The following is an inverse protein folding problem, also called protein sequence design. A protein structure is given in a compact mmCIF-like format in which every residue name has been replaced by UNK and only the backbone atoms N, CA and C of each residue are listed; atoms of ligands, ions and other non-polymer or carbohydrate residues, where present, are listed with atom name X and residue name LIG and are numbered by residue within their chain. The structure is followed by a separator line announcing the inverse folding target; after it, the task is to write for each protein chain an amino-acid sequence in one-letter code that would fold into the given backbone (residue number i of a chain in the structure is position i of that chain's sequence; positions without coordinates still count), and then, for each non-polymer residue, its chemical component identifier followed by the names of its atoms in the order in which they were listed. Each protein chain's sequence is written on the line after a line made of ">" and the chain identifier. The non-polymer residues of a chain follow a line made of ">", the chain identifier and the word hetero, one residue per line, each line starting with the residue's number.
data_IF_701618543134
#
_entry.id   IF_701618543134
#
_cell.length_a   1.000
_cell.length_b   1.000
_cell.length_c   1.000
_cell.angle_alpha   90.00
_cell.angle_beta   90.00
_cell.angle_gamma   90.00
#
_symmetry.space_group_name_H-M   'P 1'
#
loop_
_entity.id
_entity.type
_entity.pdbx_description
1 polymer ?
#
# COMPACT_ATOMS: atom_id res chain seq x y z
N UNK A 1 -8.02 -29.22 -42.05
CA UNK A 1 -8.23 -27.81 -42.23
C UNK A 1 -7.31 -27.19 -40.95
N UNK A 2 -6.48 -26.51 -41.17
CA UNK A 2 -6.48 -25.52 -40.19
C UNK A 2 -7.54 -24.56 -39.98
N UNK A 3 -8.27 -24.10 -38.81
CA UNK A 3 -9.35 -23.56 -38.59
C UNK A 3 -8.55 -21.89 -38.29
N UNK A 4 -9.06 -21.07 -39.16
CA UNK A 4 -8.34 -20.31 -39.60
C UNK A 4 -9.22 -19.04 -38.00
N UNK A 5 -8.12 -18.99 -37.36
CA UNK A 5 -8.75 -17.41 -36.03
C UNK A 5 -8.52 -16.15 -36.86
N UNK A 6 -9.83 -15.62 -36.10
CA UNK A 6 -9.85 -14.26 -36.17
C UNK A 6 -9.01 -13.55 -35.06
N UNK A 7 -8.89 -12.17 -34.59
CA UNK A 7 -8.62 -11.62 -33.76
C UNK A 7 -10.17 -11.37 -33.03
N UNK A 8 -11.16 -11.90 -33.24
CA UNK A 8 -12.32 -11.60 -33.06
C UNK A 8 -12.41 -12.89 -32.01
N UNK A 9 -12.21 -13.99 -32.36
CA UNK A 9 -12.43 -15.16 -32.09
C UNK A 9 -11.39 -15.65 -30.66
N UNK A 10 -10.22 -14.65 -30.94
CA UNK A 10 -9.49 -14.72 -30.06
C UNK A 10 -9.28 -13.78 -28.12
N UNK A 11 -9.51 -12.71 -28.92
CA UNK A 11 -9.85 -11.76 -28.08
C UNK A 11 -10.63 -12.35 -26.84
N UNK A 12 -11.74 -12.88 -27.07
CA UNK A 12 -12.60 -13.69 -25.49
C UNK A 12 -11.74 -14.14 -24.87
N UNK A 13 -11.06 -15.34 -25.46
CA UNK A 13 -9.85 -16.55 -24.50
C UNK A 13 -8.73 -15.38 -24.06
N UNK A 14 -7.97 -14.06 -25.19
CA UNK A 14 -7.28 -13.51 -23.96
C UNK A 14 -8.25 -12.98 -22.79
N UNK A 15 -9.34 -12.50 -22.82
CA UNK A 15 -9.39 -11.97 -21.84
C UNK A 15 -9.85 -12.64 -20.34
N UNK A 16 -10.57 -14.11 -21.33
CA UNK A 16 -11.03 -15.01 -19.92
C UNK A 16 -9.70 -15.84 -19.21
N UNK A 17 -8.19 -15.36 -20.25
CA UNK A 17 -7.02 -16.00 -19.18
C UNK A 17 -6.57 -14.68 -18.36
N UNK A 18 -6.75 -13.57 -19.11
CA UNK A 18 -6.67 -12.22 -18.22
C UNK A 18 -7.53 -12.77 -16.27
N UNK A 19 -8.43 -13.09 -16.83
CA UNK A 19 -9.71 -12.59 -15.26
C UNK A 19 -9.82 -14.25 -14.77
N UNK A 20 -8.58 -15.13 -15.53
CA UNK A 20 -7.70 -16.05 -14.44
C UNK A 20 -6.66 -16.00 -13.92
N UNK A 21 -6.10 -15.17 -14.32
CA UNK A 21 -4.45 -14.54 -13.99
C UNK A 21 -3.70 -15.75 -14.52
N UNK A 22 -4.23 -16.30 -15.70
CA UNK A 22 -3.69 -17.01 -16.58
C UNK A 22 -2.71 -16.75 -17.42
N UNK A 23 -1.39 -15.75 -17.26
CA UNK A 23 -1.10 -14.82 -18.30
C UNK A 23 0.06 -15.15 -18.97
N UNK A 24 0.88 -16.33 -18.90
CA UNK A 24 1.12 -16.98 -19.88
C UNK A 24 0.54 -17.17 -21.24
N UNK A 25 -0.82 -17.68 -20.84
CA UNK A 25 -2.15 -18.63 -21.69
C UNK A 25 -2.33 -17.60 -22.90
N UNK A 26 -2.86 -16.12 -21.72
CA UNK A 26 -3.37 -15.06 -22.21
C UNK A 26 -1.99 -14.67 -23.21
N UNK A 27 -0.91 -14.59 -23.21
CA UNK A 27 0.37 -14.22 -23.92
C UNK A 27 0.46 -14.50 -25.32
N UNK A 28 0.24 -15.68 -24.90
CA UNK A 28 0.21 -16.65 -26.42
C UNK A 28 -0.81 -16.51 -27.57
N UNK A 29 -2.00 -16.30 -26.43
CA UNK A 29 -3.29 -15.69 -27.28
C UNK A 29 -3.30 -14.55 -28.10
N UNK A 30 -2.43 -13.21 -27.30
CA UNK A 30 -1.96 -11.80 -27.88
C UNK A 30 -1.22 -11.96 -29.07
N UNK A 31 -0.09 -12.89 -28.73
CA UNK A 31 0.83 -12.94 -29.91
C UNK A 31 0.14 -13.44 -31.14
N UNK A 32 -0.88 -14.14 -31.23
CA UNK A 32 -1.47 -15.14 -32.25
C UNK A 32 -2.18 -14.08 -32.88
N UNK A 33 -2.64 -12.89 -32.15
CA UNK A 33 -3.81 -11.91 -32.46
C UNK A 33 -2.92 -10.86 -33.45
N UNK A 34 -1.33 -10.53 -32.77
CA UNK A 34 -0.75 -9.50 -33.44
C UNK A 34 -0.16 -10.24 -34.64
N UNK A 35 0.07 -11.94 -34.61
CA UNK A 35 0.52 -11.90 -35.76
C UNK A 35 -0.81 -12.19 -36.95
N UNK A 36 -2.04 -11.74 -36.72
CA UNK A 36 -3.04 -11.64 -37.69
C UNK A 36 -3.09 -9.79 -38.17
N UNK A 37 -2.97 -9.20 -36.75
CA UNK A 37 -3.46 -7.99 -36.64
C UNK A 37 -2.31 -6.95 -36.14
N UNK A 38 -1.06 -6.98 -36.90
CA UNK A 38 0.03 -6.39 -36.18
C UNK A 38 -0.01 -4.63 -35.66
N UNK A 39 -1.22 -4.03 -36.18
CA UNK A 39 -1.41 -3.00 -36.19
C UNK A 39 -3.06 -2.56 -35.23
N UNK A 40 -3.15 -3.90 -34.97
CA UNK A 40 -4.66 -3.63 -33.81
C UNK A 40 -4.05 -2.65 -32.64
N UNK A 41 -4.67 -1.34 -32.31
CA UNK A 41 -4.45 -0.51 -30.89
C UNK A 41 -4.41 -1.13 -30.15
N UNK A 42 -5.87 -2.01 -30.08
CA UNK A 42 -6.26 -2.66 -28.70
C UNK A 42 -6.06 -4.04 -28.21
N UNK A 43 -5.97 -4.70 -29.24
CA UNK A 43 -4.58 -5.48 -29.03
C UNK A 43 -3.15 -5.22 -28.43
N UNK A 44 -2.93 -4.37 -29.37
CA UNK A 44 -1.31 -3.89 -28.12
C UNK A 44 -1.35 -3.70 -27.18
N UNK A 45 -2.48 -2.60 -26.89
CA UNK A 45 -2.74 -2.30 -25.46
C UNK A 45 -3.14 -3.88 -24.50
N UNK A 46 -3.95 -4.36 -24.80
CA UNK A 46 -4.24 -6.02 -24.09
C UNK A 46 -2.96 -6.53 -23.89
N UNK A 47 -2.05 -6.80 -24.42
CA UNK A 47 -0.79 -7.07 -24.86
C UNK A 47 0.06 -6.72 -23.60
N UNK A 48 0.47 -5.31 -23.96
CA UNK A 48 1.25 -4.79 -22.98
C UNK A 48 0.63 -4.63 -21.74
N UNK A 49 -0.79 -4.72 -21.42
CA UNK A 49 -1.15 -5.18 -19.73
C UNK A 49 -0.82 -6.89 -19.66
N UNK A 50 -0.80 -7.37 -20.05
CA UNK A 50 -0.32 -8.83 -20.04
C UNK A 50 1.19 -9.32 -19.72
N UNK A 51 1.53 -8.46 -20.79
CA UNK A 51 3.41 -8.11 -20.12
C UNK A 51 3.69 -7.72 -19.13
N UNK A 52 3.04 -6.54 -18.76
CA UNK A 52 3.20 -6.26 -17.23
C UNK A 52 3.34 -7.02 -15.96
N UNK A 53 2.15 -8.29 -15.99
CA UNK A 53 2.04 -9.19 -15.38
C UNK A 53 2.52 -10.43 -15.50
N UNK A 54 3.63 -10.21 -16.72
CA UNK A 54 4.85 -11.09 -16.85
C UNK A 54 6.28 -10.35 -16.61
N UNK A 55 6.45 -9.75 -16.21
CA UNK A 55 6.86 -8.07 -15.37
C UNK A 55 8.34 -8.03 -16.47
N UNK A 56 7.88 -7.92 -17.90
CA UNK A 56 8.00 -7.84 -18.90
C UNK A 56 8.21 -6.15 -19.73
N UNK A 57 8.46 -5.48 -18.69
CA UNK A 57 8.42 -4.08 -18.77
C UNK A 57 8.60 -3.29 -19.89
N UNK A 58 9.81 -3.36 -20.77
CA UNK A 58 10.16 -2.99 -21.77
C UNK A 58 9.47 -3.41 -23.13
N UNK A 59 8.77 -4.63 -23.40
CA UNK A 59 7.81 -5.01 -24.58
C UNK A 59 6.65 -4.57 -23.64
N UNK A 60 6.13 -4.44 -22.61
CA UNK A 60 4.86 -3.59 -22.33
C UNK A 60 4.98 -2.27 -22.83
N UNK A 61 6.18 -1.72 -22.36
CA UNK A 61 5.95 -0.20 -22.94
C UNK A 61 6.11 0.44 -24.36
N UNK A 62 6.82 -0.54 -25.26
CA UNK A 62 7.00 -0.92 -26.42
C UNK A 62 5.68 -0.64 -27.08
N UNK A 63 4.73 -2.05 -26.96
CA UNK A 63 3.27 -2.23 -27.00
C UNK A 63 2.35 -1.00 -27.05
N UNK A 64 2.62 -0.60 -25.54
CA UNK A 64 1.32 0.74 -25.40
C UNK A 64 2.07 2.01 -26.06
N UNK A 65 3.06 2.28 -26.59
CA UNK A 65 3.84 3.35 -27.27
C UNK A 65 3.05 3.13 -28.84
N UNK A 66 3.29 1.71 -29.27
CA UNK A 66 2.53 1.70 -30.71
C UNK A 66 1.52 2.08 -30.73
N UNK A 67 0.47 1.30 -29.39
CA UNK A 67 -0.93 1.89 -29.29
C UNK A 67 -1.76 2.99 -29.43
N UNK A 68 -0.50 4.36 -28.84
CA UNK A 68 -0.76 5.52 -28.60
C UNK A 68 -0.83 5.82 -29.77
N UNK A 69 0.26 5.36 -30.56
CA UNK A 69 0.64 6.22 -32.13
C UNK A 69 -0.57 5.70 -32.85
N UNK A 70 -0.91 4.91 -32.84
CA UNK A 70 -2.14 4.28 -34.18
C UNK A 70 -3.39 5.23 -33.45
N UNK A 71 -4.03 5.00 -32.23
CA UNK A 71 -5.36 5.37 -31.76
C UNK A 71 -4.71 6.97 -30.50
N UNK A 72 -4.43 7.79 -30.40
CA UNK A 72 -3.67 9.05 -29.31
C UNK A 72 -4.80 9.16 -28.65
N UNK A 73 -6.49 9.24 -28.98
CA UNK A 73 -7.33 9.66 -28.45
C UNK A 73 -8.60 8.50 -27.75
N UNK A 74 -8.30 7.24 -27.63
CA UNK A 74 -8.90 6.06 -27.72
C UNK A 74 -8.32 5.43 -26.87
N UNK A 75 -8.65 5.35 -25.69
CA UNK A 75 -8.86 4.42 -24.15
C UNK A 75 -7.28 5.72 -23.34
N UNK A 76 -7.70 5.65 -21.87
CA UNK A 76 -7.00 6.27 -21.25
C UNK A 76 -6.07 5.54 -20.74
N UNK A 77 -6.43 4.19 -20.40
CA UNK A 77 -6.02 3.17 -19.72
C UNK A 77 -4.41 3.02 -20.07
N UNK A 78 -3.98 3.28 -21.39
CA UNK A 78 -2.75 3.03 -22.26
C UNK A 78 -1.76 4.05 -21.46
N UNK A 79 -2.25 5.37 -20.88
CA UNK A 79 -1.68 6.47 -20.65
C UNK A 79 -1.40 5.77 -19.41
N UNK A 80 -2.21 5.91 -18.57
CA UNK A 80 -2.00 5.01 -17.02
C UNK A 80 -0.96 4.13 -17.41
N UNK A 81 -0.65 3.30 -17.65
CA UNK A 81 0.21 2.32 -17.51
C UNK A 81 1.89 2.94 -18.21
N UNK A 82 1.67 3.29 -18.80
CA UNK A 82 2.87 4.31 -19.68
C UNK A 82 3.67 5.44 -18.51
N UNK A 83 2.69 5.80 -17.43
CA UNK A 83 2.87 6.69 -16.83
C UNK A 83 3.65 6.15 -15.73
N UNK A 84 3.20 4.91 -15.50
CA UNK A 84 4.22 3.73 -14.44
C UNK A 84 5.21 3.31 -15.03
N UNK A 85 5.13 3.13 -15.98
CA UNK A 85 6.38 2.53 -16.78
C UNK A 85 7.32 4.03 -17.29
N UNK A 86 7.11 5.17 -16.69
CA UNK A 86 8.04 5.78 -17.41
C UNK A 86 8.83 6.91 -15.99
N UNK A 87 9.87 7.66 -16.40
CA UNK A 87 10.05 8.44 -15.27
C UNK A 87 10.03 10.17 -15.09
N UNK A 88 10.02 10.55 -14.05
CA UNK A 88 10.13 12.21 -14.19
C UNK A 88 9.17 12.96 -14.91
N UNK A 89 9.24 13.68 -15.61
CA UNK A 89 8.28 14.68 -16.86
C UNK A 89 7.48 13.82 -17.92
N UNK A 90 8.29 12.91 -18.36
CA UNK A 90 7.72 11.48 -19.44
C UNK A 90 6.93 11.08 -18.66
N UNK A 91 6.77 10.80 -17.28
CA UNK A 91 5.16 9.71 -16.53
C UNK A 91 4.29 10.81 -16.46
N UNK A 92 4.52 12.00 -16.01
CA UNK A 92 3.97 13.08 -15.71
C UNK A 92 3.01 13.44 -16.66
N UNK A 93 3.76 13.70 -18.08
CA UNK A 93 3.30 13.86 -19.49
C UNK A 93 1.84 13.07 -19.72
N UNK A 94 2.00 11.54 -19.49
CA UNK A 94 1.60 10.56 -19.74
C UNK A 94 0.19 10.49 -19.16
N UNK A 95 0.63 10.46 -17.85
CA UNK A 95 -0.50 10.63 -16.84
C UNK A 95 -1.32 11.87 -17.06
N UNK A 96 -0.74 12.93 -17.19
CA UNK A 96 -1.50 14.28 -17.46
C UNK A 96 -2.92 14.16 -18.88
N UNK A 97 -2.39 13.21 -19.99
CA UNK A 97 -3.13 12.44 -21.31
C UNK A 97 -4.05 11.72 -20.60
N UNK A 98 -3.92 11.11 -19.94
CA UNK A 98 -4.90 10.06 -19.56
C UNK A 98 -5.87 10.78 -18.36
N UNK A 99 -5.63 11.42 -17.97
CA UNK A 99 -6.04 12.57 -17.10
C UNK A 99 -7.66 13.28 -17.64
N UNK A 100 -6.80 13.78 -19.53
CA UNK A 100 -7.28 14.41 -19.93
C UNK A 100 -8.51 14.10 -20.81
N UNK A 101 -8.20 12.80 -21.18
CA UNK A 101 -9.30 11.67 -21.45
C UNK A 101 -10.68 11.19 -20.57
N UNK A 102 -10.04 11.05 -19.43
CA UNK A 102 -10.99 10.54 -18.75
C UNK A 102 -12.16 11.54 -18.07
N UNK A 103 -11.26 12.72 -17.95
CA UNK A 103 -12.31 14.16 -17.76
C UNK A 103 -13.17 14.57 -18.98
N UNK A 104 -12.48 13.65 -20.08
CA UNK A 104 -13.55 14.46 -21.06
C UNK A 104 -14.86 12.81 -21.95
N UNK A 105 -14.20 11.54 -20.80
CA UNK A 105 -15.03 10.51 -20.73
C UNK A 105 -16.45 10.97 -19.84
N UNK A 106 -15.80 11.07 -18.54
CA UNK A 106 -16.51 11.54 -17.10
C UNK A 106 -17.60 12.76 -17.76
N UNK A 107 -17.94 14.08 -18.17
CA UNK A 107 -18.40 14.98 -18.66
C UNK A 107 -18.99 14.33 -19.96
N UNK A 108 -18.76 13.67 -19.88
CA UNK A 108 -20.40 12.35 -20.83
C UNK A 108 -21.13 12.14 -20.14
N UNK A 109 -21.09 11.73 -18.95
CA UNK A 109 -21.87 10.81 -17.99
C UNK A 109 -22.79 11.66 -17.04
N UNK A 110 -23.46 11.45 -16.18
CA UNK A 110 -24.24 11.74 -15.20
C UNK A 110 -23.61 11.77 -14.19
N UNK A 111 -23.27 13.32 -13.79
CA UNK A 111 -22.21 13.09 -11.91
C UNK A 111 -22.93 11.92 -11.16
N UNK A 112 -23.94 11.50 -10.97
CA UNK A 112 -24.28 10.39 -10.02
C UNK A 112 -24.04 9.40 -10.30
N UNK A 113 -23.50 8.98 -11.67
CA UNK A 113 -23.49 7.78 -12.12
C UNK A 113 -22.32 6.78 -11.23
N UNK A 114 -22.34 5.97 -11.34
CA UNK A 114 -20.78 4.68 -10.72
C UNK A 114 -19.93 4.82 -11.45
N UNK A 115 -20.05 4.91 -13.61
CA UNK A 115 -18.70 4.98 -13.64
C UNK A 115 -18.28 6.25 -13.42
N UNK A 116 -19.21 7.55 -13.17
CA UNK A 116 -18.52 8.80 -13.05
C UNK A 116 -17.62 9.13 -11.95
N UNK A 117 -18.62 8.50 -10.67
CA UNK A 117 -17.60 8.06 -9.23
C UNK A 117 -16.06 7.52 -9.60
N UNK A 118 -16.27 6.16 -10.37
CA UNK A 118 -15.31 5.55 -10.39
C UNK A 118 -14.51 6.29 -11.96
N UNK A 119 -14.40 6.81 -12.71
CA UNK A 119 -13.45 7.80 -13.31
C UNK A 119 -13.31 9.02 -12.36
N UNK A 120 -13.77 9.63 -11.22
CA UNK A 120 -13.59 10.74 -10.55
C UNK A 120 -12.53 9.79 -9.70
N UNK A 121 -12.13 8.88 -8.77
CA UNK A 121 -11.28 8.34 -8.17
C UNK A 121 -10.34 8.05 -9.01
N UNK A 122 -10.55 7.33 -10.37
CA UNK A 122 -9.27 6.87 -11.18
C UNK A 122 -8.14 8.19 -11.22
N UNK A 123 -8.99 9.45 -11.88
CA UNK A 123 -8.35 10.72 -12.15
C UNK A 123 -7.51 11.45 -10.48
N UNK A 124 -8.22 10.92 -9.04
CA UNK A 124 -7.49 11.29 -8.03
C UNK A 124 -6.60 10.43 -8.07
N UNK A 125 -6.36 9.22 -8.17
CA UNK A 125 -5.15 8.28 -8.05
C UNK A 125 -3.98 8.88 -8.69
N UNK A 126 -4.19 9.22 -10.55
CA UNK A 126 -3.74 9.45 -11.24
C UNK A 126 -2.69 10.75 -10.98
N UNK A 127 -3.57 12.09 -10.21
CA UNK A 127 -3.26 13.30 -9.61
C UNK A 127 -2.19 13.15 -8.93
N UNK A 128 -2.76 12.27 -7.70
CA UNK A 128 -1.96 11.48 -6.76
C UNK A 128 -0.34 11.12 -7.31
N UNK A 129 -0.21 10.30 -8.36
CA UNK A 129 1.28 9.53 -8.55
C UNK A 129 1.40 10.88 -9.48
N UNK A 130 1.43 11.88 -9.70
CA UNK A 130 1.59 13.16 -10.54
C UNK A 130 2.57 13.97 -9.10
N UNK A 131 1.69 14.28 -8.31
CA UNK A 131 2.03 14.64 -7.43
C UNK A 131 3.04 13.99 -6.85
N UNK A 132 3.28 12.69 -6.41
CA UNK A 132 4.96 12.11 -5.90
C UNK A 132 6.00 12.27 -6.66
N UNK A 133 5.58 12.36 -8.10
CA UNK A 133 6.58 12.43 -8.78
C UNK A 133 7.30 13.35 -8.69
N UNK A 134 6.20 14.92 -8.36
CA UNK A 134 7.23 15.81 -8.13
C UNK A 134 7.98 16.30 -6.30
N UNK A 135 7.09 15.21 -5.54
CA UNK A 135 7.64 15.05 -4.43
C UNK A 135 8.92 13.81 -4.16
N UNK A 136 8.97 13.28 -5.39
CA UNK A 136 10.51 12.13 -5.27
C UNK A 136 11.29 12.78 -6.37
N UNK A 137 10.88 12.49 -7.63
CA UNK A 137 12.27 12.91 -8.94
C UNK A 137 12.16 13.98 -9.64
N UNK A 138 11.27 14.92 -9.40
CA UNK A 138 11.52 16.28 -10.14
C UNK A 138 11.17 17.45 -8.79
N UNK A 139 11.56 16.91 -7.55
CA UNK A 139 11.52 17.89 -6.45
C UNK A 139 12.43 18.87 -6.71
N UNK A 140 13.57 19.03 -7.31
CA UNK A 140 14.52 20.02 -7.83
C UNK A 140 14.12 21.18 -8.56
N UNK A 141 13.03 20.79 -9.16
CA UNK A 141 11.90 21.89 -10.20
C UNK A 141 11.75 23.18 -9.60
N UNK A 142 11.06 23.76 -9.83
CA UNK A 142 11.14 24.97 -9.53
C UNK A 142 9.56 25.73 -9.20
N UNK A 143 9.13 24.32 -10.18
CA UNK A 143 7.54 24.47 -10.46
C UNK A 143 7.30 23.40 -9.45
N UNK A 144 7.65 22.67 -9.06
CA UNK A 144 7.23 21.35 -7.82
C UNK A 144 6.17 21.49 -7.07
N UNK A 145 6.61 22.77 -6.21
CA UNK A 145 5.50 22.62 -4.96
C UNK A 145 4.63 23.36 -5.70
N UNK A 146 4.63 24.13 -6.51
CA UNK A 146 3.10 24.60 -6.86
C UNK A 146 2.09 23.61 -7.97
N UNK A 147 2.84 23.01 -8.34
CA UNK A 147 2.21 21.61 -9.18
C UNK A 147 1.81 20.71 -7.96
N UNK A 148 2.13 20.25 -6.88
CA UNK A 148 1.47 19.48 -5.87
C UNK A 148 0.38 20.10 -5.31
N UNK A 149 1.12 21.55 -5.20
CA UNK A 149 -0.98 22.05 -4.74
C UNK A 149 -1.67 21.93 -5.00
N UNK A 150 -1.53 22.20 -6.93
CA UNK A 150 -2.43 22.49 -7.96
C UNK A 150 -3.04 20.83 -8.23
N UNK A 151 -2.64 19.92 -8.43
CA UNK A 151 -3.31 18.31 -8.67
C UNK A 151 -3.64 17.80 -7.12
N UNK A 152 -3.24 18.12 -6.50
CA UNK A 152 -3.88 18.24 -5.39
C UNK A 152 -5.22 18.62 -4.74
N UNK A 153 -5.52 19.68 -5.14
CA UNK A 153 -6.41 20.68 -5.27
C UNK A 153 -7.36 19.59 -6.55
N UNK A 154 -7.00 19.76 -7.68
CA UNK A 154 -8.14 18.97 -8.52
C UNK A 154 -8.01 17.89 -8.22
N UNK A 155 -7.50 16.89 -7.30
CA UNK A 155 -7.66 15.50 -7.12
C UNK A 155 -9.15 15.52 -5.92
N UNK A 156 -9.19 16.75 -4.99
CA UNK A 156 -10.12 16.69 -4.52
C UNK A 156 -11.44 17.33 -4.50
N UNK A 157 -11.09 18.24 -5.31
CA UNK A 157 -12.24 18.92 -6.09
C UNK A 157 -12.70 18.01 -7.24
N UNK A 158 -12.38 16.89 -7.55
CA UNK A 158 -12.62 15.60 -8.03
C UNK A 158 -13.38 14.61 -7.76
N UNK A 159 -12.56 14.61 -6.13
CA UNK A 159 -13.53 13.26 -5.39
C UNK A 159 -12.46 13.60 -4.38
N UNK A 160 -14.10 14.09 -3.42
CA UNK A 160 -13.66 14.38 -2.26
C UNK A 160 -13.34 13.79 -1.25
N UNK A 161 -13.73 12.42 -1.33
CA UNK A 161 -13.67 10.59 -0.66
C UNK A 161 -12.49 10.14 -1.03
N UNK A 162 -11.81 10.60 -1.44
CA UNK A 162 -10.58 10.15 -2.03
C UNK A 162 -9.40 10.11 -0.89
N UNK A 163 -9.22 8.93 -0.26
CA UNK A 163 -8.46 8.49 0.65
C UNK A 163 -6.85 9.32 1.05
N UNK A 164 -6.31 8.47 -0.31
CA UNK A 164 -4.92 8.55 -0.47
C UNK A 164 -4.74 9.95 -0.71
N UNK A 165 -5.30 11.20 -1.69
CA UNK A 165 -5.11 12.15 -1.84
C UNK A 165 -4.91 13.68 -0.37
N UNK A 166 -5.75 13.03 0.50
CA UNK A 166 -5.53 13.54 1.92
C UNK A 166 -4.10 12.95 2.79
N UNK A 167 -3.74 11.93 2.39
CA UNK A 167 -2.37 11.50 2.93
C UNK A 167 -1.05 11.94 2.12
N UNK A 168 -1.92 11.93 0.68
CA UNK A 168 -0.21 12.90 0.02
C UNK A 168 -0.17 14.61 0.45
N UNK A 169 -1.38 14.90 0.48
CA UNK A 169 -1.72 16.50 1.04
C UNK A 169 -0.17 16.52 2.05
N UNK A 170 -0.83 15.18 3.05
CA UNK A 170 -0.55 15.56 4.32
C UNK A 170 1.42 15.35 4.12
N UNK A 171 1.69 14.30 3.37
CA UNK A 171 3.16 14.21 2.84
C UNK A 171 3.49 15.67 2.08
N UNK A 172 3.20 17.05 1.01
CA UNK A 172 3.28 18.02 0.85
C UNK A 172 3.19 18.99 2.37
N UNK A 173 2.17 18.91 3.06
CA UNK A 173 2.60 20.04 4.36
C UNK A 173 3.37 19.71 5.06
N UNK A 174 4.05 18.40 5.27
CA UNK A 174 4.98 17.95 6.42
C UNK A 174 6.64 18.38 5.24
N UNK A 175 6.45 18.63 4.24
CA UNK A 175 7.89 19.34 3.51
C UNK A 175 7.56 20.67 3.21
N UNK A 176 6.76 21.21 3.24
CA UNK A 176 6.28 22.18 4.06
C UNK A 176 6.42 23.22 5.61
N UNK A 177 6.90 22.04 6.13
CA UNK A 177 7.06 22.49 7.93
C UNK A 177 5.88 22.86 8.54
N UNK A 178 4.49 22.09 7.81
CA UNK A 178 2.77 22.69 7.84
C UNK A 178 2.37 21.36 8.39
N UNK A 179 3.09 20.84 10.37
CA UNK A 179 2.74 19.54 10.65
C UNK A 179 0.92 19.85 10.93
N UNK A 180 0.74 20.67 11.27
CA UNK A 180 -0.77 20.89 12.09
C UNK A 180 -1.88 20.75 11.10
N UNK A 181 -1.48 21.23 9.91
CA UNK A 181 -2.23 21.07 8.42
C UNK A 181 -1.88 19.24 8.13
N UNK A 182 -0.73 18.89 8.29
CA UNK A 182 -0.67 17.57 7.68
C UNK A 182 -1.14 16.94 8.85
N UNK A 183 -1.73 16.89 10.07
CA UNK A 183 -2.42 16.02 11.05
C UNK A 183 -3.65 16.14 10.45
N UNK A 184 -3.86 17.39 10.33
CA UNK A 184 -5.32 17.61 9.89
C UNK A 184 -6.14 16.61 8.24
N UNK A 185 -5.51 16.82 7.76
CA UNK A 185 -5.62 16.07 6.28
C UNK A 185 -5.37 14.59 6.86
N UNK A 186 -4.14 13.77 7.48
CA UNK A 186 -4.13 12.98 8.00
C UNK A 186 -5.55 12.35 8.41
N UNK A 187 -5.75 12.96 9.49
CA UNK A 187 -7.31 12.39 9.83
C UNK A 187 -8.52 12.70 9.23
N UNK A 188 -8.63 13.80 8.27
CA UNK A 188 -9.30 13.55 7.45
C UNK A 188 -9.21 12.08 6.24
N UNK A 189 -8.51 11.77 5.62
CA UNK A 189 -7.93 10.04 5.06
C UNK A 189 -8.60 9.04 6.02
N UNK A 190 -8.23 9.31 7.32
CA UNK A 190 -8.97 7.71 8.07
C UNK A 190 -10.47 8.36 8.60
N UNK A 191 -11.17 9.24 8.32
CA UNK A 191 -12.20 9.05 8.40
C UNK A 191 -13.27 8.36 7.46
N UNK A 192 -12.27 8.96 6.78
CA UNK A 192 -12.95 8.04 4.91
C UNK A 192 -13.36 6.78 5.23
N UNK A 193 -12.36 6.07 6.08
CA UNK A 193 -12.32 4.61 5.84
C UNK A 193 -12.33 3.77 7.10
N UNK A 194 -11.48 4.23 8.18
CA UNK A 194 -11.12 3.43 9.31
C UNK A 194 -12.05 2.53 9.59
N UNK A 195 -13.44 2.93 9.97
CA UNK A 195 -14.65 1.87 10.33
C UNK A 195 -15.52 1.16 9.12
N UNK A 196 -14.96 1.00 8.23
CA UNK A 196 -15.36 0.17 7.54
C UNK A 196 -15.11 -1.01 7.30
N UNK A 197 -16.01 -2.18 6.69
CA UNK A 197 -16.16 -3.56 6.72
C UNK A 197 -14.42 -3.58 5.89
N UNK A 198 -13.90 -4.88 6.70
CA UNK A 198 -12.89 -5.56 5.80
C UNK A 198 -13.66 -5.85 4.51
N UNK A 199 -12.59 -5.77 3.25
CA UNK A 199 -13.40 -6.02 1.94
C UNK A 199 -14.32 -4.79 0.93
N UNK A 200 -14.18 -3.89 1.66
CA UNK A 200 -14.81 -2.31 1.66
C UNK A 200 -13.91 -1.89 0.63
N UNK A 201 -13.72 -1.61 -0.79
CA UNK A 201 -12.98 -0.94 -1.42
C UNK A 201 -12.58 0.57 -1.28
N UNK A 202 -13.17 1.00 -1.07
CA UNK A 202 -12.56 2.54 -0.26
C UNK A 202 -11.07 2.46 0.98
N UNK A 203 -11.38 1.55 1.69
CA UNK A 203 -10.09 0.52 2.22
C UNK A 203 -8.85 0.42 1.62
N UNK A 204 -7.86 1.85 1.59
CA UNK A 204 -6.76 1.89 1.05
C UNK A 204 -5.75 0.56 1.15
N UNK A 205 -4.96 -0.03 -0.08
CA UNK A 205 -4.02 -1.31 0.26
C UNK A 205 -2.96 -0.89 1.44
N UNK A 206 -2.64 -2.34 1.38
CA UNK A 206 -1.77 -2.71 2.99
C UNK A 206 -0.83 -1.87 2.73
N UNK A 207 -0.53 -1.57 1.78
CA UNK A 207 0.72 -0.78 1.51
C UNK A 207 0.91 0.87 1.82
N UNK A 208 -0.11 1.06 1.53
CA UNK A 208 -1.01 2.50 1.54
C UNK A 208 -0.91 3.18 2.78
N UNK A 209 -0.98 1.80 3.35
CA UNK A 209 -1.83 2.27 5.05
C UNK A 209 -0.39 1.83 6.12
N UNK A 210 0.68 1.14 5.49
CA UNK A 210 1.81 1.30 6.04
C UNK A 210 2.62 2.31 6.41
N UNK A 211 2.26 3.00 4.83
CA UNK A 211 3.21 4.57 4.42
C UNK A 211 2.00 5.45 5.38
N UNK A 212 1.09 5.38 5.82
CA UNK A 212 0.08 6.13 6.78
C UNK A 212 0.90 6.17 8.10
N UNK A 213 1.31 4.98 8.71
CA UNK A 213 1.53 4.85 9.96
C UNK A 213 2.62 5.92 9.83
N UNK A 214 3.88 5.60 8.97
CA UNK A 214 4.81 6.64 9.07
C UNK A 214 4.69 8.14 9.26
N UNK A 215 3.63 8.57 8.62
CA UNK A 215 3.12 10.06 8.38
C UNK A 215 2.94 10.39 9.34
N UNK A 216 1.69 9.02 10.53
CA UNK A 216 0.92 9.63 11.90
C UNK A 216 2.40 9.74 12.65
N UNK A 217 3.30 9.11 12.55
CA UNK A 217 4.44 9.01 13.45
C UNK A 217 4.96 9.97 13.19
N UNK A 218 5.60 10.71 12.44
CA UNK A 218 6.41 11.67 11.81
C UNK A 218 5.40 13.29 12.85
N UNK A 219 3.79 13.32 12.89
CA UNK A 219 3.16 14.20 13.34
C UNK A 219 2.66 13.91 14.64
N UNK A 220 3.32 12.97 15.36
CA UNK A 220 2.84 12.09 16.71
C UNK A 220 1.30 11.99 17.02
N UNK A 221 0.54 11.65 16.26
CA UNK A 221 -0.20 11.01 16.69
C UNK A 221 -0.46 9.32 16.72
N UNK A 222 0.01 9.01 17.67
CA UNK A 222 0.59 7.79 17.83
C UNK A 222 -1.02 6.71 18.30
N UNK A 223 -1.98 6.92 18.85
CA UNK A 223 -3.15 6.62 18.60
C UNK A 223 -3.75 6.02 17.74
N UNK A 224 -3.73 7.12 16.65
CA UNK A 224 -4.42 6.54 15.32
C UNK A 224 -3.25 5.46 14.33
N UNK A 225 -1.62 5.95 14.83
CA UNK A 225 -1.08 4.53 14.36
C UNK A 225 -1.15 3.13 14.56
N UNK A 226 -1.58 3.07 16.05
CA UNK A 226 -1.95 1.99 16.57
C UNK A 226 -3.59 1.44 15.98
N UNK A 227 -4.06 2.25 15.94
CA UNK A 227 -5.42 1.79 15.00
C UNK A 227 -5.34 1.22 14.11
N UNK A 228 -4.33 1.96 13.00
CA UNK A 228 -3.84 1.68 11.60
C UNK A 228 -3.43 0.06 11.83
N UNK A 229 -2.30 -0.02 12.68
CA UNK A 229 -1.45 -1.23 13.08
C UNK A 229 -2.10 -2.42 13.39
N UNK A 230 -2.92 -2.37 14.01
CA UNK A 230 -4.04 -3.14 14.68
C UNK A 230 -4.87 -3.61 13.39
N UNK A 231 -5.36 -2.95 12.61
CA UNK A 231 -5.96 -3.35 11.44
C UNK A 231 -5.15 -3.99 10.22
N UNK A 232 -4.34 -3.46 10.37
CA UNK A 232 -3.37 -4.09 9.21
C UNK A 232 -2.27 -5.46 9.70
N UNK A 233 -2.61 -5.54 11.09
CA UNK A 233 -2.25 -7.11 11.81
C UNK A 233 -3.11 -8.11 11.54
N UNK A 234 -4.27 -7.62 11.93
CA UNK A 234 -5.42 -8.60 11.61
C UNK A 234 -5.26 -9.26 10.14
N UNK A 235 -5.22 -8.45 9.44
CA UNK A 235 -5.00 -8.85 7.99
C UNK A 235 -4.00 -9.57 7.38
N UNK A 236 -2.57 -9.28 7.84
CA UNK A 236 -1.38 -10.22 7.30
C UNK A 236 -0.53 -9.61 9.08
N UNK A 237 -0.28 -10.46 9.59
CA UNK A 237 0.59 -10.28 10.74
C UNK A 237 2.36 -10.76 10.46
N UNK A 238 2.50 -11.65 8.75
CA UNK A 238 3.93 -11.71 8.35
C UNK A 238 4.40 -10.91 7.85
N UNK A 239 4.62 -9.44 7.96
CA UNK A 239 5.00 -8.20 7.58
C UNK A 239 6.53 -8.13 8.40
N UNK A 240 7.26 -7.79 8.14
CA UNK A 240 8.11 -6.97 8.66
C UNK A 240 8.35 -5.36 9.41
N UNK A 241 7.63 -4.55 8.11
CA UNK A 241 7.75 -3.49 8.52
C UNK A 241 6.52 -3.08 9.28
N UNK A 242 5.47 -4.11 9.64
CA UNK A 242 4.28 -3.75 10.48
C UNK A 242 5.02 -3.93 11.79
N UNK A 243 5.74 -5.05 11.93
CA UNK A 243 6.68 -5.32 13.67
C UNK A 243 7.64 -4.26 14.08
N UNK A 244 8.07 -3.63 12.55
CA UNK A 244 9.17 -2.42 13.31
C UNK A 244 8.68 -1.23 13.46
N UNK A 245 6.89 -1.12 12.51
CA UNK A 245 6.31 0.56 13.30
C UNK A 245 5.81 0.24 14.12
N UNK A 246 4.87 -1.00 14.67
CA UNK A 246 4.85 -1.23 15.85
C UNK A 246 5.90 -1.09 17.25
N UNK A 247 6.82 -1.15 17.14
CA UNK A 247 8.00 -1.42 17.76
C UNK A 247 8.47 0.19 18.06
N UNK A 248 8.49 1.30 16.60
CA UNK A 248 9.19 1.98 16.49
C UNK A 248 7.85 3.27 17.52
N UNK A 249 6.45 2.99 17.26
CA UNK A 249 5.56 3.12 18.09
C UNK A 249 5.65 3.71 19.21
N UNK A 250 5.92 2.75 20.20
CA UNK A 250 6.32 2.24 21.54
C UNK A 250 7.45 2.39 21.88
N UNK A 251 8.68 2.22 21.08
CA UNK A 251 9.81 3.25 21.17
C UNK A 251 9.62 4.84 21.70
N UNK A 252 8.86 5.36 20.48
CA UNK A 252 8.60 7.08 20.55
C UNK A 252 8.17 7.24 22.03
N UNK A 253 7.03 6.66 22.54
CA UNK A 253 5.73 6.86 23.21
C UNK A 253 6.46 6.38 24.51
N UNK A 254 7.58 5.80 24.77
CA UNK A 254 8.57 5.40 26.22
C UNK A 254 9.55 6.58 26.18
N UNK A 255 10.03 6.91 24.87
CA UNK A 255 10.94 8.42 24.77
C UNK A 255 10.40 9.37 25.50
N UNK A 256 8.55 9.64 25.48
CA UNK A 256 8.55 10.85 26.03
C UNK A 256 8.74 11.16 27.25
N UNK A 257 9.30 12.34 27.92
CA UNK A 257 10.08 13.29 28.64
C UNK A 257 8.75 13.28 30.06
N UNK A 258 8.09 13.13 29.22
CA UNK A 258 6.40 13.63 30.77
C UNK A 258 6.13 12.38 30.75
N UNK A 259 6.57 10.70 30.85
CA UNK A 259 6.36 9.45 31.00
C UNK A 259 6.84 9.36 32.28
N UNK A 260 6.64 8.40 33.27
CA UNK A 260 6.74 7.96 34.68
C UNK A 260 7.84 6.76 34.27
N UNK A 261 9.16 6.96 34.53
CA UNK A 261 10.03 5.82 34.62
C UNK A 261 9.43 3.93 34.20
N UNK A 262 8.12 4.06 35.19
CA UNK A 262 7.35 2.94 34.91
C UNK A 262 6.86 2.40 33.63
N UNK A 263 6.32 3.82 33.32
CA UNK A 263 5.43 3.50 31.82
C UNK A 263 6.57 3.47 30.50
N UNK A 264 7.86 3.88 30.72
CA UNK A 264 8.37 4.03 30.07
C UNK A 264 9.27 2.35 29.71
N UNK A 265 9.65 1.86 31.31
CA UNK A 265 10.01 0.75 30.72
C UNK A 265 9.03 -0.55 30.62
N UNK A 266 7.75 -0.20 30.68
CA UNK A 266 6.57 -0.95 30.16
C UNK A 266 6.51 -1.19 28.37
N UNK A 267 6.54 0.26 28.22
CA UNK A 267 6.65 1.00 26.40
C UNK A 267 7.76 0.18 25.78
N UNK A 268 8.86 0.54 26.83
CA UNK A 268 10.25 0.05 26.02
C UNK A 268 10.30 -1.50 25.87
N UNK A 269 9.63 -1.90 26.78
CA UNK A 269 10.07 -4.15 26.48
C UNK A 269 8.45 -4.17 25.72
N UNK A 270 7.28 -3.77 25.08
CA UNK A 270 6.28 -3.87 24.21
C UNK A 270 7.08 -3.71 22.96
N UNK A 271 8.15 -2.29 23.02
CA UNK A 271 8.74 -2.25 21.66
C UNK A 271 9.86 -3.28 21.26
N UNK A 272 10.37 -3.81 22.43
CA UNK A 272 11.36 -4.68 22.12
C UNK A 272 10.69 -6.15 21.55
N UNK A 273 9.71 -6.55 21.94
CA UNK A 273 9.08 -7.45 21.47
C UNK A 273 8.35 -7.68 19.95
N UNK A 274 8.19 -6.22 19.83
CA UNK A 274 8.00 -5.99 17.84
C UNK A 274 8.87 -5.83 17.68
N UNK A 275 10.04 -5.26 17.74
CA UNK A 275 11.44 -5.27 17.43
C UNK A 275 11.85 -7.05 17.03
N UNK A 276 11.63 -7.45 17.83
CA UNK A 276 12.73 -8.62 17.80
C UNK A 276 11.44 -9.56 17.12
N UNK A 277 10.09 -9.37 16.95
CA UNK A 277 9.26 -10.12 15.98
C UNK A 277 9.96 -9.42 14.72
N UNK A 278 10.13 -8.35 14.38
CA UNK A 278 10.69 -8.06 12.94
C UNK A 278 11.86 -8.38 12.41
N UNK A 279 12.65 -8.35 13.45
CA UNK A 279 14.48 -9.40 13.14
C UNK A 279 14.16 -10.92 13.18
N UNK A 280 12.65 -10.96 13.63
CA UNK A 280 13.45 -12.69 13.27
C UNK A 280 12.58 -12.74 11.87
N UNK A 281 11.02 -12.30 11.54
CA UNK A 281 10.34 -12.01 10.16
C UNK A 281 11.44 -12.15 9.31
N UNK A 282 12.34 -10.74 9.28
CA UNK A 282 13.21 -10.77 8.08
C UNK A 282 14.45 -11.57 7.95
N UNK A 283 14.82 -12.49 8.95
CA UNK A 283 15.60 -13.58 8.74
C UNK A 283 14.88 -14.71 8.17
N UNK A 284 13.99 -14.90 8.07
CA UNK A 284 13.02 -16.11 7.51
C UNK A 284 12.12 -15.74 6.34
N UNK A 285 11.99 -14.77 5.61
CA UNK A 285 11.07 -14.01 4.56
C UNK A 285 12.12 -13.28 3.92
N UNK A 286 12.93 -12.29 4.56
CA UNK A 286 13.52 -11.49 4.07
C UNK A 286 12.87 -10.18 3.50
N UNK A 287 13.71 -9.18 3.91
CA UNK A 287 13.41 -7.89 2.97
C UNK A 287 13.91 -7.21 2.39
N UNK A 288 13.59 -6.10 1.56
CA UNK A 288 14.72 -4.94 0.70
C UNK A 288 15.52 -3.88 1.73
N UNK A 289 14.40 -3.48 2.81
CA UNK A 289 14.99 -2.67 3.58
C UNK A 289 15.72 -3.15 4.71
N UNK A 290 17.46 -2.83 4.64
CA UNK A 290 17.98 -3.92 5.34
C UNK A 290 18.52 -2.52 6.88
N UNK A 291 17.84 -1.13 6.05
CA UNK A 291 18.11 0.21 7.30
C UNK A 291 17.15 -0.05 8.43
N UNK A 292 15.86 -0.05 8.08
CA UNK A 292 15.07 -0.90 9.20
C UNK A 292 15.11 -2.51 9.89
N UNK A 293 15.93 -2.93 9.23
CA UNK A 293 16.55 -4.48 9.68
C UNK A 293 18.01 -3.93 10.46
N UNK A 294 18.82 -2.99 10.44
CA UNK A 294 19.43 -2.37 11.52
C UNK A 294 19.14 -1.63 12.20
N UNK A 295 18.62 -0.49 12.31
CA UNK A 295 17.77 0.61 13.26
C UNK A 295 17.03 -0.60 14.60
N UNK A 296 16.29 -1.49 13.88
CA UNK A 296 15.36 -2.55 14.83
C UNK A 296 16.45 -3.30 16.14
N UNK A 297 17.19 -3.51 15.43
CA UNK A 297 18.57 -4.38 16.09
C UNK A 297 19.00 -3.08 17.04
N UNK A 298 19.83 -1.52 16.53
CA UNK A 298 19.51 -0.63 17.67
C UNK A 298 19.16 -0.52 18.35
N UNK A 299 17.97 -0.29 18.41
CA UNK A 299 16.82 0.17 18.88
C UNK A 299 16.61 -1.39 20.28
N UNK A 300 17.01 -2.74 20.00
CA UNK A 300 16.90 -3.56 20.79
C UNK A 300 18.06 -2.92 21.79
N UNK A 301 19.16 -3.03 21.34
CA UNK A 301 20.55 -2.82 22.17
C UNK A 301 20.10 -1.88 23.15
N UNK A 302 19.43 -0.38 22.21
CA UNK A 302 19.74 0.46 23.43
C UNK A 302 18.09 0.40 24.71
N UNK A 303 16.92 -0.66 24.30
CA UNK A 303 16.49 -0.79 25.18
C UNK A 303 16.83 -1.54 26.41
N UNK A 304 17.80 -3.01 25.62
CA UNK A 304 18.19 -4.03 26.78
C UNK A 304 19.28 -3.05 28.05
N UNK A 305 19.94 -1.58 27.30
CA UNK A 305 20.40 -1.04 28.44
C UNK A 305 19.97 -0.44 29.30
N UNK A 306 18.34 -0.09 29.30
CA UNK A 306 17.54 0.92 30.11
C UNK A 306 16.44 0.01 30.67
N UNK A 307 16.05 -1.17 30.03
CA UNK A 307 15.26 -2.42 30.33
C UNK A 307 15.82 -3.71 30.30
N UNK A 308 16.28 -4.38 31.46
CA UNK A 308 16.66 -5.68 31.19
C UNK A 308 16.28 -6.66 30.53
N UNK A 309 16.51 -7.53 29.44
CA UNK A 309 15.46 -8.63 29.39
C UNK A 309 14.70 -9.15 30.38
N UNK A 310 13.44 -9.56 30.78
CA UNK A 310 12.76 -10.17 32.05
C UNK A 310 13.40 -11.67 31.49
N UNK A 311 14.28 -12.26 32.39
CA UNK A 311 14.44 -13.40 32.60
C UNK A 311 12.88 -14.17 32.48
N UNK A 312 12.63 -15.07 31.84
CA UNK A 312 11.45 -15.46 32.18
C UNK A 312 12.06 -16.84 32.94
N UNK A 313 11.50 -16.29 34.45
CA UNK A 313 11.41 -17.79 35.08
C UNK A 313 10.67 -18.90 34.44
N UNK A 314 11.55 -20.13 34.37
CA UNK A 314 10.89 -21.14 33.48
C UNK A 314 9.41 -20.97 34.31
N UNK A 315 8.24 -21.54 33.61
CA UNK A 315 7.06 -21.79 34.44
C UNK A 315 7.42 -23.11 35.43
N UNK A 316 7.08 -22.92 36.53
CA UNK A 316 7.36 -23.71 37.78
C UNK A 316 6.06 -24.83 37.05
N UNK A 317 6.50 -25.67 36.49
CA UNK A 317 5.92 -26.82 35.83
C UNK A 317 5.37 -27.46 37.27
N UNK A 318 4.14 -26.78 37.46
CA UNK A 318 3.13 -27.51 38.65
C UNK A 318 3.30 -29.20 38.78
N UNK A 319 3.88 -29.69 39.50
CA UNK A 319 4.18 -31.03 39.81
C UNK A 319 2.82 -31.80 39.97
N UNK A 320 2.10 -31.94 39.07
CA UNK A 320 1.05 -32.95 39.07
C UNK A 320 0.95 -34.14 40.01
N UNK A 321 2.00 -33.98 41.04
CA UNK A 321 2.00 -35.63 42.09
C UNK A 321 1.36 -34.55 43.10
N UNK A 322 0.38 -33.97 43.25
CA UNK A 322 -0.57 -34.33 44.69
C UNK A 322 -1.17 -35.40 44.92
N UNK A 323 -0.01 -36.39 45.22
CA UNK A 323 -1.20 -37.61 45.79
C UNK A 323 -1.92 -37.41 46.92
N UNK A 324 -3.66 -37.66 46.75
CA UNK A 324 -4.05 -37.51 47.41
C UNK A 324 -4.17 -38.98 48.15
N UNK A 325 -3.65 -39.02 49.33
CA UNK A 325 -3.62 -39.42 50.26
C UNK A 325 -5.63 -39.99 50.60
N UNK A 326 -5.83 -41.16 50.36
CA UNK A 326 -7.47 -41.46 50.44
C UNK A 326 -7.22 -42.10 52.16
N UNK A 327 -7.99 -41.25 52.91
CA UNK A 327 -8.04 -41.67 54.33
C UNK A 327 -9.58 -42.41 54.24
N UNK A 328 -9.26 -43.91 54.03
CA UNK A 328 -10.52 -44.88 53.95
C UNK A 328 -10.04 -45.02 55.79
N UNK A 329 -10.73 -44.81 56.76
CA UNK A 329 -10.66 -44.98 58.39
C UNK A 329 -11.77 -45.31 58.87
N UNK A 330 -12.58 -46.56 58.75
CA UNK A 330 -13.51 -47.20 59.47
C UNK A 330 -14.94 -46.26 60.18
N UNK A 331 -16.20 -46.89 60.01
CA UNK A 331 -17.18 -47.13 60.78
C UNK A 331 -16.78 -48.22 61.83
N UNK A 332 -17.99 -47.95 62.77
CA UNK A 332 -18.34 -48.68 64.29
C UNK A 332 -17.16 -48.57 65.09
N UNK A 333 -18.12 -48.23 66.78
CA UNK A 333 -19.46 -48.36 67.19
C UNK A 333 -19.62 -47.83 68.19
N UNK A 334 -20.25 -47.14 68.58
CA UNK A 334 -21.44 -47.43 69.71
C UNK A 334 -22.79 -47.35 69.81
#
# INVERSE_FOLDING_TARGET
>A
MSVNYTVADLKPRILENIDKLEYPAAYTFCQKALELEPHNAEILEITGQVELELEQFELARKHMLESIKLEPEASYSKYMYLGQLSVEKEAIAAFQKGVDLMVAERNKLSVDSEEAKMLASKISSALCSMTEIYLTDCCFEPEAEQKCEEYLSQAQQVDSEHAESYQLLASVRLSQQRNEEAASALNKSMELWIHKEAGDATIPIYDTRLALVKLLLEVGMFEHAFTVLENLQKENDEVVDLWYLYGWTYYCLGDDEERTQEERMTLWADARDCLETAVKLYNIIGSDDDAMFDHSKELIQLINQAVPASVEEPEEEIDENFEIESDDEDAMEE
#
